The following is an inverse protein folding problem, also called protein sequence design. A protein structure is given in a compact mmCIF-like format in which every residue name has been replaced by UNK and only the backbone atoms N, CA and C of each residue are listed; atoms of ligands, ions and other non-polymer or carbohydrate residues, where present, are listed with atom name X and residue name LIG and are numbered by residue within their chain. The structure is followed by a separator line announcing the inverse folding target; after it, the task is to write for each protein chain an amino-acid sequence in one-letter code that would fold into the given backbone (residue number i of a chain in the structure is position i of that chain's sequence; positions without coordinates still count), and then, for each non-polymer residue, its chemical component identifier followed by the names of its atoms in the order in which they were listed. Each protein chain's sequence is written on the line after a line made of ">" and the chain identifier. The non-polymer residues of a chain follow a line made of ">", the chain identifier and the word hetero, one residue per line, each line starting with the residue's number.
data_IF_249666219845
#
_entry.id   IF_249666219845
#
_cell.length_a   1.000
_cell.length_b   1.000
_cell.length_c   1.000
_cell.angle_alpha   90.00
_cell.angle_beta   90.00
_cell.angle_gamma   90.00
#
_symmetry.space_group_name_H-M   'P 1'
#
loop_
_entity.id
_entity.type
_entity.pdbx_description
1 polymer ?
#
# COMPACT_ATOMS: atom_id res chain seq x y z
N UNK A 1 -3.62 18.79 3.02
CA UNK A 1 -3.76 18.81 4.02
C UNK A 1 -3.88 19.89 4.74
N UNK A 2 -5.29 19.94 5.91
CA UNK A 2 -5.58 21.00 6.53
C UNK A 2 -4.66 20.45 8.21
N UNK A 3 -3.97 22.06 8.69
CA UNK A 3 -3.44 21.21 9.78
C UNK A 3 -3.53 20.82 11.20
N UNK A 4 -4.80 20.82 11.33
CA UNK A 4 -6.12 20.23 11.75
C UNK A 4 -5.99 18.51 11.85
N UNK A 5 -5.92 18.21 10.24
CA UNK A 5 -5.76 16.60 10.29
C UNK A 5 -4.80 15.76 10.38
N UNK A 6 -3.75 17.11 9.91
CA UNK A 6 -2.13 16.13 10.20
C UNK A 6 -2.29 16.60 11.61
N UNK A 7 -1.99 16.78 12.43
CA UNK A 7 -2.37 16.98 14.08
C UNK A 7 -3.12 15.67 14.27
N UNK A 8 -4.50 15.21 13.82
CA UNK A 8 -5.29 14.55 14.27
C UNK A 8 -4.50 12.90 14.13
N UNK A 9 -3.82 13.14 12.19
CA UNK A 9 -3.45 11.71 11.51
C UNK A 9 -1.87 11.49 12.92
N UNK A 10 -1.38 12.58 13.40
CA UNK A 10 -0.30 12.26 14.62
C UNK A 10 -0.78 11.89 15.75
N UNK A 11 -1.46 12.31 16.42
CA UNK A 11 -2.29 11.67 17.53
C UNK A 11 -2.92 10.39 16.64
N UNK A 12 -3.38 9.65 16.10
CA UNK A 12 -4.00 8.28 15.75
C UNK A 12 -2.86 7.51 15.49
N UNK A 13 -1.09 7.86 15.52
CA UNK A 13 -0.43 7.00 15.10
C UNK A 13 -0.63 6.20 13.65
N UNK A 14 -1.40 7.52 12.91
CA UNK A 14 -1.67 6.94 11.16
C UNK A 14 0.02 6.53 10.51
N UNK A 15 -0.45 5.61 9.75
CA UNK A 15 0.68 4.78 8.86
C UNK A 15 1.37 6.12 7.72
N UNK A 16 0.20 7.26 7.60
CA UNK A 16 0.13 8.48 6.71
C UNK A 16 1.32 9.80 7.68
N UNK A 17 1.06 9.63 8.98
CA UNK A 17 1.84 10.50 9.73
C UNK A 17 3.67 9.88 9.63
N UNK A 18 3.08 8.64 10.06
CA UNK A 18 4.68 7.83 9.67
C UNK A 18 5.40 8.27 8.71
N UNK A 19 5.12 7.62 7.55
CA UNK A 19 5.26 8.07 6.36
C UNK A 19 6.04 9.54 6.10
N UNK A 20 4.98 10.54 6.43
CA UNK A 20 5.68 11.77 6.71
C UNK A 20 6.72 12.29 8.04
N UNK A 21 6.74 12.10 8.63
CA UNK A 21 7.95 11.92 9.96
C UNK A 21 9.48 11.16 9.45
N UNK A 22 9.27 9.94 8.81
CA UNK A 22 10.22 9.47 8.67
C UNK A 22 11.01 9.80 6.94
N UNK A 23 10.38 10.47 5.93
CA UNK A 23 10.71 10.38 4.53
C UNK A 23 10.21 11.91 4.13
N UNK A 24 9.30 12.28 5.15
CA UNK A 24 9.02 13.52 4.11
C UNK A 24 10.61 14.81 4.54
N UNK A 25 10.51 15.79 3.34
CA UNK A 25 11.91 16.52 4.16
C UNK A 25 11.08 18.10 3.68
N UNK A 26 11.03 19.24 4.37
CA UNK A 26 11.08 20.49 4.05
C UNK A 26 11.48 21.11 3.06
N UNK A 27 11.45 21.20 2.30
CA UNK A 27 11.41 22.77 1.03
C UNK A 27 11.38 23.75 1.14
N UNK A 28 10.24 24.31 1.85
CA UNK A 28 9.90 26.27 1.84
C UNK A 28 9.16 26.07 3.02
N UNK A 29 8.98 27.15 3.71
CA UNK A 29 8.44 27.70 4.66
C UNK A 29 8.32 28.89 4.37
N UNK A 30 7.07 29.44 4.25
CA UNK A 30 6.90 31.40 3.88
C UNK A 30 7.11 31.91 5.38
N UNK A 31 7.16 31.78 6.86
CA UNK A 31 7.19 32.30 7.73
C UNK A 31 8.31 31.44 8.35
N UNK A 32 9.29 30.19 8.22
CA UNK A 32 10.49 29.78 8.40
C UNK A 32 10.20 28.67 9.72
N UNK A 33 8.79 28.13 9.62
CA UNK A 33 8.42 27.36 10.61
C UNK A 33 8.90 25.86 9.39
N UNK A 34 8.66 24.96 10.62
CA UNK A 34 8.48 23.57 10.21
C UNK A 34 7.53 22.94 10.87
N UNK A 35 6.35 22.91 10.67
CA UNK A 35 4.89 22.66 11.10
C UNK A 35 4.76 21.24 11.30
N UNK A 36 5.92 19.85 10.80
CA UNK A 36 5.86 18.72 10.68
C UNK A 36 6.85 18.31 11.79
N UNK A 37 8.13 18.96 11.53
CA UNK A 37 8.87 19.01 13.18
C UNK A 37 8.13 18.90 14.28
N UNK A 38 8.05 20.10 14.34
CA UNK A 38 7.36 20.66 15.94
C UNK A 38 6.11 19.92 16.13
N UNK A 39 5.70 18.79 15.15
CA UNK A 39 4.55 17.59 15.94
C UNK A 39 5.32 17.42 16.68
N UNK A 40 6.55 16.25 16.55
CA UNK A 40 7.25 15.48 16.83
C UNK A 40 7.07 14.03 16.54
N UNK A 41 6.85 12.95 17.49
CA UNK A 41 6.98 11.45 16.68
C UNK A 41 5.45 11.54 16.81
N UNK A 42 4.82 10.88 16.29
CA UNK A 42 3.49 10.63 15.66
C UNK A 42 3.17 9.63 16.93
N UNK A 43 2.27 9.64 17.35
CA UNK A 43 1.86 7.84 18.39
C UNK A 43 2.03 7.06 18.01
N UNK A 44 2.27 5.99 18.73
CA UNK A 44 2.26 4.18 18.17
C UNK A 44 1.02 4.26 17.56
N UNK A 45 1.68 3.43 16.37
CA UNK A 45 0.25 2.60 15.53
C UNK A 45 0.06 1.60 16.53
N UNK A 46 -1.43 1.52 16.50
CA UNK A 46 -2.06 0.45 17.27
C UNK A 46 -3.12 -0.34 16.21
N UNK A 47 -3.31 0.29 14.67
CA UNK A 47 -4.69 -0.39 14.15
C UNK A 47 -4.14 -1.49 12.98
N UNK A 48 -3.14 -2.00 13.29
CA UNK A 48 -2.29 -3.34 12.34
C UNK A 48 -2.87 -4.02 12.20
N UNK A 49 -4.01 -4.57 12.49
CA UNK A 49 -4.79 -6.07 12.55
C UNK A 49 -5.92 -5.19 11.73
N UNK A 50 -6.14 -4.45 12.21
CA UNK A 50 -7.60 -3.53 11.43
C UNK A 50 -7.07 -3.03 9.69
N UNK A 51 -5.94 -2.19 10.19
CA UNK A 51 -6.02 -1.73 8.77
C UNK A 51 -5.41 -3.16 7.82
N UNK A 52 -4.89 -4.37 8.36
CA UNK A 52 -4.40 -5.28 7.19
C UNK A 52 -5.62 -6.16 6.82
N UNK A 53 -6.87 -6.27 8.20
CA UNK A 53 -8.41 -7.00 7.82
C UNK A 53 -8.78 -6.41 6.28
N UNK A 54 -8.61 -4.66 6.98
CA UNK A 54 -9.46 -3.73 5.40
C UNK A 54 -8.47 -4.07 4.27
N UNK A 55 -7.12 -3.98 3.89
CA UNK A 55 -6.15 -4.24 3.00
C UNK A 55 -6.38 -5.26 2.27
N UNK A 56 -6.43 -6.82 3.33
CA UNK A 56 -7.22 -8.16 2.90
C UNK A 56 -8.38 -7.85 2.14
N UNK A 57 -9.35 -7.58 2.61
CA UNK A 57 -10.89 -7.55 2.01
C UNK A 57 -10.67 -6.73 0.40
N UNK A 58 -9.72 -5.80 0.54
CA UNK A 58 -9.95 -4.72 -0.32
C UNK A 58 -9.36 -6.05 -1.91
N UNK A 59 -8.14 -6.74 -1.25
CA UNK A 59 -7.78 -7.39 -2.17
C UNK A 59 -8.74 -9.12 -2.87
N UNK A 60 -9.07 -9.25 -2.06
CA UNK A 60 -10.44 -10.70 -1.90
C UNK A 60 -11.42 -10.02 -3.15
N UNK A 61 -12.36 -8.26 -2.89
CA UNK A 61 -13.11 -8.17 -3.65
C UNK A 61 -12.67 -8.33 -4.58
N UNK A 62 -11.20 -7.24 -4.79
CA UNK A 62 -11.42 -6.79 -6.41
C UNK A 62 -10.51 -8.54 -7.27
N UNK A 63 -9.88 -9.45 -6.21
CA UNK A 63 -9.72 -10.25 -7.28
C UNK A 63 -10.80 -11.24 -7.45
N UNK A 64 -11.97 -11.11 -6.64
CA UNK A 64 -13.25 -11.72 -6.83
C UNK A 64 -13.94 -11.33 -8.39
N UNK A 65 -13.87 -9.58 -8.51
CA UNK A 65 -14.44 -8.97 -9.61
C UNK A 65 -13.92 -8.93 -10.56
N UNK A 66 -12.82 -9.28 -10.73
CA UNK A 66 -11.80 -9.38 -12.08
C UNK A 66 -12.04 -10.59 -12.62
N UNK A 67 -12.19 -11.73 -12.04
CA UNK A 67 -12.73 -13.05 -12.02
C UNK A 67 -14.05 -13.28 -12.54
N UNK A 68 -14.97 -12.15 -12.41
CA UNK A 68 -16.84 -12.44 -12.66
C UNK A 68 -16.28 -11.23 -14.49
N UNK A 69 -15.82 -10.39 -14.26
CA UNK A 69 -15.74 -9.66 -15.61
C UNK A 69 -14.72 -8.96 -15.42
N UNK A 70 -14.08 -8.62 -16.72
CA UNK A 70 -13.55 -8.17 -17.54
C UNK A 70 -13.19 -7.10 -17.55
N UNK A 71 -14.51 -6.51 -17.12
CA UNK A 71 -14.78 -4.84 -17.42
C UNK A 71 -13.72 -4.19 -16.06
N UNK A 72 -13.52 -3.16 -16.53
CA UNK A 72 -12.83 -2.25 -15.59
C UNK A 72 -11.33 -3.59 -15.05
N UNK A 73 -10.63 -4.30 -15.67
CA UNK A 73 -9.63 -4.63 -14.62
C UNK A 73 -8.46 -4.36 -14.67
N UNK A 74 -8.07 -2.54 -14.97
CA UNK A 74 -7.06 -2.03 -15.00
C UNK A 74 -7.51 -1.38 -13.28
N UNK A 75 -8.71 -1.35 -13.14
CA UNK A 75 -8.95 -0.93 -11.68
C UNK A 75 -8.74 -1.72 -10.68
N UNK A 76 -9.25 -3.08 -11.14
CA UNK A 76 -9.12 -3.84 -10.23
C UNK A 76 -7.76 -4.72 -9.72
N UNK A 77 -7.00 -4.47 -10.88
CA UNK A 77 -5.49 -4.86 -10.87
C UNK A 77 -4.96 -3.34 -10.00
N UNK A 78 -5.24 -2.33 -10.20
CA UNK A 78 -4.57 -1.21 -9.43
C UNK A 78 -5.33 -1.49 -7.71
N UNK A 79 -6.21 -1.80 -7.47
CA UNK A 79 -6.85 -1.91 -6.11
C UNK A 79 -6.13 -3.24 -5.46
N UNK A 80 -5.77 -4.20 -6.27
CA UNK A 80 -4.71 -5.30 -5.56
C UNK A 80 -3.09 -4.86 -5.37
N UNK A 81 -2.90 -3.87 -5.90
CA UNK A 81 -1.69 -3.50 -5.89
C UNK A 81 -1.69 -2.31 -4.73
N UNK A 82 -2.38 -1.86 -4.55
CA UNK A 82 -2.62 -1.04 -3.57
C UNK A 82 -3.10 -1.77 -1.93
N UNK A 83 -3.55 -2.99 -2.14
CA UNK A 83 -4.10 -4.00 -0.79
C UNK A 83 -2.67 -4.35 -0.33
N UNK A 84 -1.92 -5.08 -1.69
CA UNK A 84 -0.77 -5.81 -1.31
C UNK A 84 0.55 -4.92 -0.91
N UNK A 85 0.45 -3.66 -1.03
CA UNK A 85 2.03 -2.42 -0.59
C UNK A 85 0.97 -1.99 0.35
N UNK A 86 0.27 -1.59 0.77
CA UNK A 86 -0.36 -1.29 1.65
C UNK A 86 -0.74 -2.48 3.36
N UNK A 87 -0.98 -3.73 3.08
CA UNK A 87 -1.20 -4.66 4.14
C UNK A 87 0.27 -4.72 4.55
N UNK A 88 1.35 -4.87 3.63
CA UNK A 88 3.02 -4.96 3.89
C UNK A 88 3.55 -3.78 4.69
N UNK A 89 2.73 -2.29 4.02
CA UNK A 89 3.06 -1.32 5.55
C UNK A 89 2.60 -1.05 6.25
N UNK A 90 1.06 -1.83 6.50
CA UNK A 90 1.04 -1.61 8.03
C UNK A 90 1.44 -2.58 8.83
N UNK A 91 1.75 -4.26 8.52
CA UNK A 91 2.84 -4.97 8.83
C UNK A 91 3.82 -4.94 9.30
N UNK A 92 4.83 -4.27 8.30
CA UNK A 92 6.18 -3.57 9.14
C UNK A 92 6.15 -2.66 10.04
N UNK A 93 5.18 -1.68 10.15
CA UNK A 93 4.88 -0.63 10.96
C UNK A 93 4.29 -1.22 11.85
N UNK A 94 3.48 -2.22 12.15
CA UNK A 94 3.43 -3.09 13.55
C UNK A 94 4.48 -3.57 14.49
N UNK A 95 5.12 -4.12 13.68
CA UNK A 95 6.75 -4.84 13.74
C UNK A 95 7.68 -3.49 14.69
N UNK A 96 7.51 -2.10 14.19
CA UNK A 96 8.20 -0.87 14.86
C UNK A 96 9.31 -0.79 13.45
N UNK A 97 8.96 -1.46 12.30
CA UNK A 97 10.20 -1.15 10.97
C UNK A 97 9.49 -0.87 10.18
N UNK A 98 9.25 0.07 9.65
CA UNK A 98 7.93 0.40 8.67
C UNK A 98 9.01 0.62 7.18
N UNK A 99 7.95 0.06 6.49
CA UNK A 99 8.72 -0.25 4.45
C UNK A 99 7.41 0.76 3.78
N UNK A 100 7.67 2.17 3.40
CA UNK A 100 6.88 2.87 2.91
C UNK A 100 6.76 2.54 1.33
N UNK A 101 8.19 2.07 0.67
CA UNK A 101 8.31 1.36 -0.57
C UNK A 101 6.72 1.02 -1.36
N UNK A 102 6.84 1.65 -2.48
CA UNK A 102 6.01 0.42 -3.41
C UNK A 102 6.59 -1.07 -3.56
N UNK A 103 7.79 -1.04 -3.11
CA UNK A 103 8.38 -2.30 -3.45
C UNK A 103 7.81 -2.78 -2.01
N UNK A 104 7.29 -2.33 -1.36
CA UNK A 104 7.30 -3.23 0.34
C UNK A 104 6.64 -4.60 0.41
N UNK A 105 5.98 -5.21 -0.41
CA UNK A 105 5.60 -6.24 -0.09
C UNK A 105 6.86 -7.54 -0.65
N UNK A 106 7.91 -7.19 -1.23
CA UNK A 106 8.92 -7.34 -1.73
C UNK A 106 10.10 -7.58 -0.89
N UNK A 107 9.87 -6.46 0.14
CA UNK A 107 11.08 -6.12 1.01
C UNK A 107 10.82 -6.60 2.85
N UNK A 108 9.31 -7.05 2.77
CA UNK A 108 9.03 -7.27 4.23
C UNK A 108 9.40 -8.77 4.20
N UNK A 109 9.54 -9.33 5.42
CA UNK A 109 9.67 -11.10 5.87
C UNK A 109 8.39 -11.56 7.02
N UNK A 110 8.42 -12.82 5.55
CA UNK A 110 8.62 -13.12 4.56
C UNK A 110 8.11 -12.07 3.52
N UNK A 111 8.84 -11.86 2.19
CA UNK A 111 8.98 -11.41 1.05
C UNK A 111 7.16 -11.81 0.54
N UNK A 112 6.56 -11.37 -0.19
CA UNK A 112 5.92 -11.38 -1.47
C UNK A 112 6.74 -12.39 -2.24
N UNK A 113 6.41 -13.97 -2.64
CA UNK A 113 7.26 -14.55 -4.20
C UNK A 113 6.44 -14.50 -5.25
N UNK A 114 6.13 -13.56 -5.95
CA UNK A 114 5.77 -13.01 -6.98
C UNK A 114 6.48 -12.86 -8.00
N UNK A 115 5.98 -13.35 -9.84
CA UNK A 115 6.72 -12.61 -10.77
C UNK A 115 7.42 -11.76 -10.96
N UNK A 116 8.50 -11.20 -11.42
CA UNK A 116 8.52 -9.43 -11.21
C UNK A 116 7.48 -9.16 -12.35
N UNK A 117 7.43 -9.84 -13.61
CA UNK A 117 6.42 -9.06 -14.75
C UNK A 117 5.08 -8.70 -14.06
N UNK A 118 4.56 -10.07 -13.67
CA UNK A 118 3.14 -9.43 -12.76
C UNK A 118 3.21 -8.38 -12.11
N UNK A 119 4.45 -8.37 -10.92
CA UNK A 119 4.46 -7.26 -9.96
C UNK A 119 4.51 -6.26 -11.18
N UNK A 120 5.19 -5.95 -12.07
CA UNK A 120 5.09 -4.34 -12.69
C UNK A 120 3.91 -4.21 -13.08
N UNK A 121 2.96 -5.39 -14.01
CA UNK A 121 1.80 -4.88 -14.27
C UNK A 121 0.99 -4.18 -13.53
N UNK A 122 0.34 -5.02 -12.19
CA UNK A 122 -0.11 -4.66 -11.03
C UNK A 122 0.56 -3.10 -10.78
N UNK A 123 1.68 -2.48 -10.72
CA UNK A 123 2.27 -1.37 -10.23
C UNK A 123 2.21 -0.30 -11.69
N UNK A 124 1.61 -0.82 -13.04
CA UNK A 124 1.69 0.09 -14.15
C UNK A 124 -0.06 0.21 -14.05
N UNK A 125 -0.66 -0.95 -13.88
CA UNK A 125 -2.41 -0.75 -13.72
C UNK A 125 -2.34 0.34 -12.38
N UNK A 126 -1.70 0.82 -11.42
CA UNK A 126 -1.82 2.03 -10.20
C UNK A 126 -1.63 3.03 -10.41
N UNK A 127 -0.39 3.06 -11.43
CA UNK A 127 -0.14 4.56 -12.74
C UNK A 127 -1.51 4.76 -13.07
N UNK A 128 -1.71 4.05 -14.00
CA UNK A 128 -2.47 4.21 -15.25
C UNK A 128 -4.25 4.48 -14.64
N UNK A 129 -4.49 3.92 -13.77
CA UNK A 129 -5.98 4.33 -13.02
C UNK A 129 -5.52 5.66 -11.85
N UNK A 130 -4.79 5.86 -11.26
CA UNK A 130 -4.59 7.15 -10.48
C UNK A 130 -4.42 8.19 -11.21
N UNK A 131 -3.42 8.21 -12.48
CA UNK A 131 -2.96 9.16 -13.08
C UNK A 131 -2.66 9.25 -14.54
N UNK A 132 -3.66 8.17 -15.11
CA UNK A 132 -3.89 8.10 -16.72
C UNK A 132 -2.68 8.36 -17.08
N UNK A 133 -1.62 7.38 -16.89
CA UNK A 133 -0.18 7.76 -16.82
C UNK A 133 0.49 6.13 -17.59
N UNK A 134 0.79 5.69 -18.68
CA UNK A 134 1.38 4.63 -19.00
C UNK A 134 1.15 3.95 -20.08
N UNK A 135 1.33 3.03 -20.61
CA UNK A 135 0.90 2.05 -21.44
C UNK A 135 -0.59 1.04 -21.30
N UNK A 136 -1.19 0.89 -21.89
CA UNK A 136 -2.55 0.42 -21.42
C UNK A 136 -2.26 -1.56 -20.77
N UNK A 137 -2.84 -2.09 -20.01
CA UNK A 137 -2.91 -3.28 -19.36
C UNK A 137 -3.40 -4.34 -20.71
N UNK A 138 -2.59 -5.43 -21.81
CA UNK A 138 -3.60 -5.74 -22.64
C UNK A 138 -3.76 -7.02 -21.83
N UNK A 139 -4.55 -7.74 -22.63
CA UNK A 139 -5.96 -9.01 -22.24
C UNK A 139 -4.63 -10.31 -21.29
N UNK A 140 -3.63 -10.54 -22.13
CA UNK A 140 -2.16 -11.94 -21.98
C UNK A 140 -1.71 -11.19 -20.81
N UNK A 141 -1.56 -10.00 -20.50
CA UNK A 141 -1.33 -9.25 -19.38
C UNK A 141 -1.97 -9.44 -17.87
N UNK A 142 -3.46 -8.87 -18.12
CA UNK A 142 -4.42 -9.46 -17.36
C UNK A 142 -4.36 -10.71 -17.12
N UNK A 143 -4.23 -11.46 -17.74
CA UNK A 143 -4.39 -13.02 -17.45
C UNK A 143 -3.41 -13.50 -16.62
N UNK A 144 -1.56 -13.03 -17.26
CA UNK A 144 -0.84 -13.27 -16.59
C UNK A 144 -0.62 -12.51 -14.87
N UNK A 145 -1.17 -11.11 -14.52
CA UNK A 145 -1.51 -11.01 -13.47
C UNK A 145 -1.91 -11.68 -12.46
N UNK A 146 -3.52 -11.78 -12.74
CA UNK A 146 -4.59 -12.69 -12.44
C UNK A 146 -3.93 -13.85 -11.96
N UNK A 147 -2.80 -14.85 -12.57
CA UNK A 147 -2.26 -16.41 -12.26
C UNK A 147 -1.78 -15.78 -11.22
N UNK A 148 -0.69 -14.91 -10.77
CA UNK A 148 0.42 -14.97 -10.01
C UNK A 148 -0.19 -14.12 -8.70
N UNK A 149 -1.30 -13.45 -9.40
CA UNK A 149 -1.44 -13.24 -7.38
C UNK A 149 -2.53 -14.15 -6.45
N UNK A 150 -2.53 -15.31 -7.43
CA UNK A 150 -3.57 -16.40 -6.47
C UNK A 150 -2.13 -16.67 -5.34
N UNK A 151 -1.47 -16.77 -4.65
CA UNK A 151 0.15 -16.76 -3.88
C UNK A 151 -0.49 -15.73 -2.70
N UNK A 152 -1.04 -14.39 -3.11
CA UNK A 152 -1.03 -13.25 -2.00
C UNK A 152 -1.95 -13.95 -0.79
N UNK A 153 -3.20 -14.00 -1.25
CA UNK A 153 -3.64 -14.45 0.29
C UNK A 153 -3.41 -15.52 1.35
N UNK A 154 -2.47 -16.42 1.00
CA UNK A 154 -1.88 -16.83 1.77
C UNK A 154 -0.52 -16.45 2.40
N UNK A 155 0.48 -16.07 1.17
CA UNK A 155 1.15 -14.68 1.55
C UNK A 155 0.98 -14.12 3.34
N UNK A 156 -0.29 -12.88 2.99
CA UNK A 156 -1.11 -12.24 3.67
C UNK A 156 -1.30 -13.34 5.32
N UNK A 157 -1.74 -14.23 4.71
CA UNK A 157 -1.88 -14.98 6.27
C UNK A 157 -0.45 -15.52 6.88
N UNK A 158 0.06 -15.87 6.60
CA UNK A 158 1.68 -15.86 6.71
C UNK A 158 2.50 -14.41 7.46
N UNK A 159 2.37 -13.44 7.22
CA UNK A 159 2.27 -12.21 7.64
C UNK A 159 1.84 -12.16 9.01
N UNK A 160 1.07 -12.23 9.05
CA UNK A 160 -0.63 -11.89 10.24
C UNK A 160 0.06 -12.79 11.52
N UNK A 161 0.45 -14.33 10.83
CA UNK A 161 0.72 -15.36 11.93
C UNK A 161 2.32 -14.78 12.79
N UNK A 162 3.21 -13.76 12.50
CA UNK A 162 4.15 -13.20 13.35
C UNK A 162 3.49 -11.94 14.29
N UNK A 163 2.78 -11.98 13.91
CA UNK A 163 2.50 -10.54 14.99
C UNK A 163 1.91 -10.76 16.33
#
# INVERSE_FOLDING_TARGET
>A
YRYERLQALWSEGNPFAWHLHLESKLLFSSDGSDFLGDLGVPARYTAGDSDCAKFKLLFDNSYEAIRQSTNSSTFHLSCMFLAVRNFATCHSLSLGSPIFSRTSPLLVSPRLDIDPVAFSILTRARLLSTRGYGENIMQDEIATAIKEVTAVPQWMQTLRSYQ
#
